data_IF_898878121170
#
_entry.id   IF_898878121170
#
_cell.length_a   1.000
_cell.length_b   1.000
_cell.length_c   1.000
_cell.angle_alpha   90.00
_cell.angle_beta   90.00
_cell.angle_gamma   90.00
#
_symmetry.space_group_name_H-M   'P 1'
#
loop_
_entity.id
_entity.type
_entity.pdbx_description
1 polymer ?
#
# COMPACT_ATOMS: atom_id res chain seq x y z
N UNK A 1 -0.89 5.58 11.34
CA UNK A 1 -0.84 6.98 10.40
C UNK A 1 -1.45 8.16 10.76
N UNK A 2 -1.72 9.02 10.62
CA UNK A 2 -2.17 10.79 10.71
C UNK A 2 -3.81 10.19 10.86
N UNK A 3 -4.34 10.96 11.27
CA UNK A 3 -5.81 11.14 11.33
C UNK A 3 -6.16 11.71 9.55
N UNK A 4 -7.35 11.30 9.05
CA UNK A 4 -7.50 11.65 7.79
C UNK A 4 -7.97 13.38 7.36
N UNK A 5 -7.34 14.19 7.09
CA UNK A 5 -7.67 15.67 6.80
C UNK A 5 -8.81 15.62 5.56
N UNK A 6 -9.97 16.29 5.52
CA UNK A 6 -10.64 16.68 4.91
C UNK A 6 -10.56 16.38 3.69
N UNK A 7 -9.44 16.72 2.91
CA UNK A 7 -9.36 16.33 1.42
C UNK A 7 -8.52 14.85 1.28
N UNK A 8 -8.43 14.32 2.15
CA UNK A 8 -8.40 12.53 2.00
C UNK A 8 -9.13 11.88 1.42
N UNK A 9 -8.67 10.58 1.20
CA UNK A 9 -9.64 9.44 0.82
C UNK A 9 -9.55 8.75 2.03
N UNK A 10 -10.87 8.17 2.49
CA UNK A 10 -10.66 7.36 3.63
C UNK A 10 -12.08 6.64 3.73
N UNK A 11 -11.72 4.92 3.92
CA UNK A 11 -12.99 4.32 4.06
C UNK A 11 -12.56 3.10 4.43
N UNK A 12 -13.44 2.57 5.49
CA UNK A 12 -13.25 1.21 5.61
C UNK A 12 -13.77 0.38 4.26
N UNK A 13 -13.36 -1.20 4.43
CA UNK A 13 -13.78 -2.03 3.34
C UNK A 13 -13.34 -3.13 4.04
N UNK A 14 -14.13 -4.29 3.37
CA UNK A 14 -14.39 -5.58 3.82
C UNK A 14 -13.03 -6.64 2.92
N UNK A 15 -12.47 -6.74 3.17
CA UNK A 15 -11.29 -7.42 2.88
C UNK A 15 -11.52 -8.44 1.66
N UNK A 16 -12.34 -8.28 0.62
CA UNK A 16 -12.34 -9.11 -0.44
C UNK A 16 -12.01 -8.55 -2.06
N UNK A 17 -11.79 -9.57 -2.86
CA UNK A 17 -11.91 -8.78 -4.56
C UNK A 17 -12.16 -7.39 -4.32
N UNK A 18 -13.40 -7.28 -4.32
CA UNK A 18 -14.50 -6.40 -4.62
C UNK A 18 -13.82 -5.39 -4.07
N UNK A 19 -13.18 -5.10 -2.91
CA UNK A 19 -12.52 -3.95 -2.35
C UNK A 19 -11.32 -3.60 -2.77
N UNK A 20 -10.81 -4.28 -3.71
CA UNK A 20 -9.51 -4.08 -4.65
C UNK A 20 -10.34 -2.81 -5.76
N UNK A 21 -11.44 -3.25 -6.38
CA UNK A 21 -12.13 -2.65 -7.41
C UNK A 21 -12.44 -1.37 -7.20
N UNK A 22 -13.12 -1.23 -5.67
CA UNK A 22 -13.85 -0.02 -5.23
C UNK A 22 -12.87 0.88 -4.74
N UNK A 23 -11.94 0.54 -4.22
CA UNK A 23 -10.62 1.55 -3.71
C UNK A 23 -9.90 1.94 -4.85
N UNK A 24 -9.79 1.32 -6.19
CA UNK A 24 -9.05 1.64 -7.51
C UNK A 24 -9.90 2.84 -8.13
N UNK A 25 -11.58 2.50 -8.11
CA UNK A 25 -12.19 3.42 -8.79
C UNK A 25 -12.11 4.95 -7.91
N UNK A 26 -12.17 4.61 -6.52
CA UNK A 26 -12.72 5.85 -5.67
C UNK A 26 -11.49 6.72 -5.82
N UNK A 27 -9.89 6.14 -5.75
CA UNK A 27 -8.84 6.57 -6.02
C UNK A 27 -8.26 7.56 -7.10
N UNK A 28 -8.86 6.82 -8.40
CA UNK A 28 -8.84 7.15 -9.42
C UNK A 28 -9.43 8.55 -9.79
N UNK A 29 -10.48 8.53 -8.97
CA UNK A 29 -11.05 9.79 -9.24
C UNK A 29 -10.60 10.83 -8.14
N UNK A 30 -9.98 10.35 -7.16
CA UNK A 30 -9.58 11.71 -6.58
C UNK A 30 -8.22 11.78 -6.52
N UNK A 31 -7.35 11.20 -7.51
CA UNK A 31 -5.97 11.30 -7.95
C UNK A 31 -6.21 12.63 -9.08
N UNK A 32 -7.25 12.13 -10.26
CA UNK A 32 -8.11 13.10 -11.09
C UNK A 32 -8.27 14.99 -10.60
N UNK A 33 -9.03 14.17 -9.54
CA UNK A 33 -9.09 15.97 -9.06
C UNK A 33 -8.48 16.36 -8.59
N UNK A 34 -6.98 15.94 -8.22
CA UNK A 34 -5.85 16.13 -7.50
C UNK A 34 -4.83 16.53 -8.58
N UNK A 35 -5.18 16.48 -9.68
CA UNK A 35 -3.91 16.54 -10.86
C UNK A 35 -3.02 15.78 -10.89
N UNK A 36 -3.05 14.49 -10.49
CA UNK A 36 -1.98 13.44 -10.38
C UNK A 36 -2.42 12.23 -11.42
N UNK A 37 -2.75 12.70 -12.56
CA UNK A 37 -3.41 11.26 -13.71
C UNK A 37 -2.52 10.91 -13.56
N UNK A 38 -0.90 11.42 -14.24
CA UNK A 38 0.46 10.98 -14.54
C UNK A 38 0.44 9.64 -13.24
N UNK A 39 0.32 9.76 -12.27
CA UNK A 39 0.47 8.78 -11.47
C UNK A 39 -0.50 7.63 -11.18
N UNK A 40 -1.35 7.36 -12.44
CA UNK A 40 -2.43 7.11 -12.26
C UNK A 40 -2.36 5.25 -12.09
N UNK A 41 -1.34 4.83 -12.99
CA UNK A 41 -1.38 3.34 -13.55
C UNK A 41 -0.03 2.94 -12.41
N UNK A 42 0.85 3.78 -11.97
CA UNK A 42 1.29 3.29 -10.77
C UNK A 42 0.73 2.81 -9.55
N UNK A 43 -0.11 4.11 -9.24
CA UNK A 43 -0.90 4.27 -7.76
C UNK A 43 -1.86 3.02 -8.23
N UNK A 44 -2.73 2.44 -9.40
CA UNK A 44 -3.64 1.28 -9.30
C UNK A 44 -2.54 -0.04 -9.07
N UNK A 45 -1.84 -0.20 -9.33
CA UNK A 45 -0.66 -1.17 -9.16
C UNK A 45 -0.35 -1.45 -7.58
N UNK A 46 -0.26 -0.13 -7.09
CA UNK A 46 0.18 -0.16 -5.49
C UNK A 46 -1.15 -0.56 -4.53
N UNK A 47 -2.02 -0.05 -4.79
CA UNK A 47 -3.66 -0.02 -4.25
C UNK A 47 -3.77 -1.45 -4.40
N UNK A 48 -3.85 -2.17 -5.50
CA UNK A 48 -3.96 -3.64 -5.70
C UNK A 48 -3.17 -4.56 -4.97
N UNK A 49 -1.87 -4.09 -5.12
CA UNK A 49 -0.94 -5.06 -4.00
C UNK A 49 -0.80 -4.77 -2.66
N UNK A 50 -1.12 -3.64 -2.09
CA UNK A 50 -1.63 -3.20 -0.46
C UNK A 50 -2.95 -4.18 -0.14
N UNK A 51 -4.07 -3.86 -0.74
CA UNK A 51 -4.91 -4.39 -0.56
C UNK A 51 -5.20 -5.92 -0.46
N UNK A 52 -4.40 -6.72 -1.71
CA UNK A 52 -4.04 -7.94 -1.49
C UNK A 52 -3.28 -8.34 -0.42
N UNK A 53 -2.70 -7.45 -0.47
CA UNK A 53 -1.89 -8.18 1.18
C UNK A 53 -2.76 -7.92 2.40
N UNK A 54 -3.25 -6.97 2.38
CA UNK A 54 -4.06 -7.23 4.12
C UNK A 54 -4.97 -8.18 3.65
N UNK A 55 -5.98 -8.09 2.98
CA UNK A 55 -6.72 -9.45 2.57
C UNK A 55 -6.10 -10.77 2.26
N UNK A 56 -4.76 -11.04 2.22
CA UNK A 56 -4.52 -12.28 2.54
C UNK A 56 -4.50 -12.60 4.27
N UNK A 57 -3.84 -11.74 4.74
CA UNK A 57 -3.27 -11.27 6.37
C UNK A 57 -4.76 -11.40 6.89
N UNK A 58 -6.07 -10.75 6.80
CA UNK A 58 -7.49 -10.96 7.45
C UNK A 58 -8.64 -11.20 6.68
N UNK A 59 -8.24 -12.22 5.88
CA UNK A 59 -9.53 -12.71 5.19
C UNK A 59 -11.04 -12.67 5.18
N UNK A 60 -11.86 -11.51 4.88
CA UNK A 60 -13.49 -11.19 4.93
C UNK A 60 -13.30 -10.26 6.72
N UNK A 61 -12.06 -9.80 7.22
CA UNK A 61 -12.94 -8.87 7.89
C UNK A 61 -12.41 -7.41 7.44
N UNK A 62 -12.51 -6.58 8.34
CA UNK A 62 -12.58 -5.49 8.34
C UNK A 62 -11.01 -4.44 7.76
N UNK A 63 -10.79 -3.87 6.43
CA UNK A 63 -9.59 -2.89 6.42
C UNK A 63 -10.37 -2.10 6.14
N UNK A 64 -9.40 -0.98 5.95
CA UNK A 64 -9.09 0.87 5.68
C UNK A 64 -8.41 0.82 4.61
N UNK A 65 -8.52 1.25 4.33
CA UNK A 65 -7.95 2.19 2.71
C UNK A 65 -7.69 3.68 2.77
N UNK A 66 -6.50 4.43 2.68
CA UNK A 66 -6.37 5.82 2.97
C UNK A 66 -5.58 6.68 1.69
N UNK A 67 -5.95 7.53 1.20
CA UNK A 67 -5.34 8.10 0.19
C UNK A 67 -4.97 9.33 0.66
N UNK A 68 -3.80 9.80 0.88
CA UNK A 68 -3.72 11.29 0.93
C UNK A 68 -2.42 12.01 0.20
N UNK A 69 -2.32 13.17 0.20
CA UNK A 69 -0.80 13.87 -0.69
C UNK A 69 -0.13 14.94 0.49
N UNK A 70 0.34 14.99 0.02
CA UNK A 70 1.51 15.94 1.10
C UNK A 70 2.50 16.96 -0.36
N UNK A 71 3.63 17.23 0.00
CA UNK A 71 4.79 17.91 -1.04
C UNK A 71 5.47 17.06 -1.37
N UNK A 72 5.26 15.50 -0.90
CA UNK A 72 6.30 14.92 -1.60
C UNK A 72 5.85 13.93 -1.88
N UNK A 73 4.63 13.66 -2.62
CA UNK A 73 3.99 13.25 -3.29
C UNK A 73 2.25 12.70 -2.70
N UNK A 74 2.41 11.71 -3.02
CA UNK A 74 0.86 10.99 -2.61
C UNK A 74 1.64 9.50 -1.51
N UNK A 75 0.41 9.31 -0.84
CA UNK A 75 0.39 8.00 -0.04
C UNK A 75 -0.57 7.19 0.24
N UNK A 76 -0.93 6.36 0.04
CA UNK A 76 -1.06 4.78 -0.22
C UNK A 76 -0.96 3.79 1.13
N UNK A 77 -2.24 4.32 1.59
CA UNK A 77 -1.74 2.87 2.79
C UNK A 77 -3.39 2.29 2.89
N UNK A 78 -2.67 1.07 3.92
CA UNK A 78 -3.90 0.09 4.25
C UNK A 78 -3.80 -0.96 5.66
N UNK A 79 -4.84 -0.48 6.17
CA UNK A 79 -4.79 -0.82 8.01
C UNK A 79 -5.46 -2.04 7.64
N UNK A 80 -4.67 -2.92 8.08
CA UNK A 80 -5.54 -4.58 9.03
C UNK A 80 -5.64 -4.69 10.45
N UNK A 81 -6.04 -5.47 10.56
CA UNK A 81 -6.22 -6.22 12.31
C UNK A 81 -4.90 -7.19 12.38
N UNK A 82 -4.41 -7.73 11.90
CA UNK A 82 -3.34 -8.67 11.79
C UNK A 82 -2.35 -7.84 12.84
N UNK A 83 -1.60 -9.04 13.28
CA UNK A 83 -0.24 -8.53 14.22
C UNK A 83 0.72 -9.11 13.87
N UNK A 84 1.10 -9.65 12.49
CA UNK A 84 1.78 -10.35 11.21
C UNK A 84 2.55 -9.10 10.42
N UNK A 85 3.82 -8.87 10.69
CA UNK A 85 4.24 -8.11 9.65
C UNK A 85 4.34 -8.47 8.53
N UNK A 86 4.21 -7.67 7.43
CA UNK A 86 4.15 -7.67 6.10
C UNK A 86 5.32 -8.68 5.77
N UNK A 87 4.33 -9.79 5.00
CA UNK A 87 5.95 -11.15 5.09
C UNK A 87 6.12 -10.84 3.41
N UNK A 88 7.67 -10.62 2.86
CA UNK A 88 8.29 -10.90 1.75
C UNK A 88 7.37 -12.00 0.48
N UNK A 89 7.19 -11.66 -0.33
CA UNK A 89 6.36 -13.13 -0.85
C UNK A 89 7.95 -13.93 -1.57
N UNK A 90 7.87 -15.30 -1.98
CA UNK A 90 9.26 -15.39 -2.08
C UNK A 90 9.17 -14.85 -3.47
N UNK A 91 10.51 -14.83 -3.84
CA UNK A 91 11.12 -14.41 -5.38
C UNK A 91 11.44 -15.57 -6.06
N UNK A 92 11.58 -16.95 -6.01
CA UNK A 92 12.18 -18.03 -6.07
C UNK A 92 12.29 -17.99 -7.77
N UNK A 93 11.46 -17.34 -8.03
CA UNK A 93 11.39 -17.79 -9.87
C UNK A 93 12.32 -16.30 -10.35
N UNK A 94 12.64 -15.38 -9.49
CA UNK A 94 13.68 -14.70 -9.98
C UNK A 94 15.15 -14.65 -10.34
N UNK A 95 16.18 -14.06 -10.60
CA UNK A 95 17.18 -14.12 -10.93
C UNK A 95 17.96 -13.99 -9.48
N UNK A 96 19.21 -14.33 -9.84
CA UNK A 96 20.08 -14.32 -8.38
C UNK A 96 20.26 -12.73 -7.95
N UNK A 97 20.57 -11.95 -8.93
CA UNK A 97 20.65 -10.89 -8.94
C UNK A 97 19.59 -10.08 -8.52
N UNK A 98 18.07 -10.52 -8.41
CA UNK A 98 16.90 -10.01 -8.07
C UNK A 98 17.15 -9.94 -6.22
N UNK A 99 17.18 -11.36 -6.47
CA UNK A 99 17.34 -11.89 -4.73
C UNK A 99 18.29 -10.92 -4.24
N UNK A 100 19.21 -10.61 -4.40
CA UNK A 100 20.34 -9.91 -3.51
C UNK A 100 19.67 -8.74 -3.96
N UNK A 101 19.44 -8.08 -4.85
CA UNK A 101 18.74 -6.81 -4.52
C UNK A 101 17.43 -6.74 -3.52
N UNK A 102 16.66 -7.61 -3.73
CA UNK A 102 15.45 -7.65 -2.77
C UNK A 102 15.34 -7.98 -1.19
N UNK A 103 16.77 -8.81 -0.71
CA UNK A 103 17.26 -8.80 0.51
C UNK A 103 17.47 -7.42 1.03
N UNK A 104 18.53 -7.02 0.23
CA UNK A 104 19.02 -5.43 0.63
C UNK A 104 17.87 -4.71 0.92
N UNK A 105 16.68 -4.91 0.29
CA UNK A 105 15.62 -3.99 0.16
C UNK A 105 15.06 -4.15 1.49
N UNK A 106 14.67 -5.50 1.73
CA UNK A 106 14.05 -5.84 3.11
C UNK A 106 14.48 -5.13 4.04
N UNK A 107 15.28 -5.29 4.47
CA UNK A 107 16.39 -4.46 5.26
C UNK A 107 16.09 -3.20 5.52
N UNK A 108 16.56 -2.45 4.58
CA UNK A 108 16.26 -1.12 4.50
C UNK A 108 15.04 -0.70 5.24
N UNK A 109 14.01 -1.34 4.53
CA UNK A 109 12.23 -0.78 4.82
C UNK A 109 11.32 -1.59 5.26
N UNK A 110 11.90 -2.21 6.18
CA UNK A 110 10.86 -2.94 6.79
C UNK A 110 10.16 -4.14 5.72
N UNK A 111 10.99 -4.55 4.72
CA UNK A 111 11.42 -5.35 4.06
C UNK A 111 10.24 -6.12 3.76
N UNK A 112 9.32 -6.28 3.57
CA UNK A 112 7.81 -6.89 3.14
C UNK A 112 7.91 -7.24 1.92
N UNK A 113 9.00 -6.79 0.89
CA UNK A 113 9.17 -7.48 -0.21
C UNK A 113 8.41 -7.54 -1.07
N UNK A 114 7.68 -6.50 -1.56
CA UNK A 114 6.35 -6.45 -2.67
C UNK A 114 7.39 -6.15 -3.56
N UNK A 115 8.15 -6.92 -4.56
CA UNK A 115 8.55 -6.20 -5.33
C UNK A 115 8.45 -5.23 -6.24
N UNK A 116 7.13 -5.02 -6.37
CA UNK A 116 6.00 -4.34 -7.69
C UNK A 116 6.19 -2.94 -6.46
N UNK A 117 5.27 -2.66 -5.77
CA UNK A 117 5.37 -1.56 -4.63
C UNK A 117 6.98 -0.78 -4.36
N UNK A 118 7.43 -2.17 -4.52
CA UNK A 118 9.38 -1.17 -4.26
C UNK A 118 10.31 -0.50 -5.52
N UNK A 119 9.36 -0.82 -6.61
CA UNK A 119 10.00 -0.48 -7.26
C UNK A 119 9.41 0.92 -8.11
N UNK A 120 7.92 1.02 -7.55
CA UNK A 120 7.08 2.09 -7.74
C UNK A 120 7.38 3.17 -6.87
N UNK A 121 7.92 2.70 -5.58
CA UNK A 121 7.54 3.67 -4.60
C UNK A 121 9.03 4.61 -4.24
N UNK A 122 8.67 5.53 -4.14
CA UNK A 122 9.98 6.44 -3.45
C UNK A 122 10.26 5.98 -1.79
N UNK A 123 9.30 5.85 -1.04
CA UNK A 123 9.29 5.38 0.19
C UNK A 123 8.29 4.97 0.58
N UNK A 124 8.22 3.42 1.36
CA UNK A 124 7.38 2.57 1.64
C UNK A 124 7.59 1.99 3.18
N UNK A 125 6.72 1.29 4.06
CA UNK A 125 6.65 0.82 5.14
C UNK A 125 5.70 0.51 6.12
N UNK A 126 5.77 0.26 7.38
CA UNK A 126 4.82 -0.44 7.96
C UNK A 126 4.76 0.80 9.02
N UNK A 127 3.55 1.00 10.01
CA UNK A 127 3.42 1.37 11.36
C UNK A 127 2.35 0.71 11.77
N UNK A 128 2.70 0.02 13.14
CA UNK A 128 1.86 -0.04 14.27
C UNK A 128 0.53 0.74 14.71
N UNK A 129 -0.21 0.84 14.67
CA UNK A 129 -1.34 1.50 15.03
C UNK A 129 -1.41 1.13 16.49
N UNK A 130 -1.91 1.88 17.31
CA UNK A 130 -1.90 1.96 18.70
C UNK A 130 -2.55 0.89 19.34
N UNK A 131 -3.75 1.16 18.63
CA UNK A 131 -5.08 0.93 18.93
C UNK A 131 -5.42 -0.71 18.33
N UNK A 132 -4.38 -0.97 18.02
CA UNK A 132 -4.20 -2.87 17.34
C UNK A 132 -4.21 -2.39 15.28
N UNK A 133 -3.71 -3.54 15.27
CA UNK A 133 -3.11 -3.56 13.86
C UNK A 133 -2.24 -2.94 13.32
N UNK A 134 -1.98 -2.60 12.26
CA UNK A 134 -0.77 -2.06 11.55
C UNK A 134 -1.57 -1.06 10.37
N UNK A 135 -0.44 -0.17 9.77
CA UNK A 135 -0.61 0.19 8.59
C UNK A 135 0.07 0.02 7.33
N UNK A 136 -0.16 -0.32 6.33
CA UNK A 136 1.25 -0.54 5.41
C UNK A 136 0.73 0.25 4.57
N UNK A 137 1.88 1.17 4.13
CA UNK A 137 2.00 2.43 3.05
C UNK A 137 3.15 2.26 1.98
N UNK A 138 2.72 2.96 1.08
CA UNK A 138 4.13 3.63 -0.05
C UNK A 138 3.64 5.02 -0.58
N UNK A 139 4.43 5.65 -0.78
CA UNK A 139 4.48 6.60 -1.28
C UNK A 139 4.96 6.90 -2.22
N UNK A 140 4.27 7.85 -3.67
CA UNK A 140 4.64 7.80 -4.97
C UNK A 140 5.55 9.13 -5.10
N UNK A 141 5.77 9.41 -6.62
CA UNK A 141 6.31 10.52 -6.45
C UNK A 141 5.44 11.80 -6.97
N UNK A 142 5.46 13.04 -6.48
CA UNK A 142 4.62 13.89 -6.88
C UNK A 142 4.20 14.26 -8.44
#
# INVERSE_FOLDING_TARGET
MLAPKTDDLFMPLLASPAAIGLARTLAGQRLHKWDYSHVLDDAMLVITELIANAAEATPLREIRFQLSRDMEGIIIAVWDSSRRLPIPKPVVELTLETLDVTEGSYDSNGGWGLPLVQALSTARGYTRDPKGGKWVWARLHP
#
